data_IF_869210952785
#
_entry.id   IF_869210952785
#
_cell.length_a   1.000
_cell.length_b   1.000
_cell.length_c   1.000
_cell.angle_alpha   90.00
_cell.angle_beta   90.00
_cell.angle_gamma   90.00
#
_symmetry.space_group_name_H-M   'P 1'
#
loop_
_entity.id
_entity.type
_entity.pdbx_description
1 polymer ?
#
# COMPACT_ATOMS: atom_id res chain seq x y z
N UNK A 1 15.00 9.44 6.43
CA UNK A 1 15.46 8.26 5.92
C UNK A 1 15.61 8.16 4.35
N UNK A 2 17.30 7.50 4.23
CA UNK A 2 17.76 7.65 3.04
C UNK A 2 17.12 6.84 2.21
N UNK A 3 16.64 7.33 0.50
CA UNK A 3 16.01 6.82 -0.26
C UNK A 3 16.58 5.82 -0.84
N UNK A 4 16.01 4.79 -0.42
CA UNK A 4 16.52 3.07 -0.88
C UNK A 4 15.70 2.98 -2.45
N UNK A 5 16.56 3.13 -3.73
CA UNK A 5 15.31 2.71 -4.43
C UNK A 5 14.79 1.52 -4.90
N UNK A 6 15.20 0.58 -4.38
CA UNK A 6 15.51 -1.22 -4.05
C UNK A 6 13.98 -0.88 -3.58
N UNK A 7 13.99 -0.15 -2.14
CA UNK A 7 12.67 -0.52 -1.33
C UNK A 7 11.06 -0.24 -1.72
N UNK A 8 10.32 -1.04 -2.43
CA UNK A 8 8.89 -0.89 -2.85
C UNK A 8 8.15 -0.15 -2.20
N UNK A 9 7.59 0.84 -2.91
CA UNK A 9 6.69 1.74 -2.67
C UNK A 9 5.33 1.15 -1.98
N UNK A 10 4.43 1.47 -0.76
CA UNK A 10 3.04 0.52 -0.51
C UNK A 10 2.17 0.34 -1.73
N UNK A 11 2.11 1.38 -3.00
CA UNK A 11 1.48 1.06 -3.94
C UNK A 11 1.67 -0.10 -4.70
N UNK A 12 3.11 -0.42 -4.92
CA UNK A 12 3.77 -1.01 -5.67
C UNK A 12 3.42 -2.74 -5.24
N UNK A 13 3.18 -2.59 -3.32
CA UNK A 13 3.18 -3.92 -2.90
C UNK A 13 1.79 -4.13 -2.60
N UNK A 14 0.59 -3.32 -2.89
CA UNK A 14 -0.77 -3.38 -3.17
C UNK A 14 -1.10 -5.30 -3.93
N UNK A 15 -0.50 -5.00 -5.22
CA UNK A 15 -0.85 -6.61 -6.16
C UNK A 15 0.38 -7.65 -5.86
N UNK A 16 1.40 -7.53 -5.04
CA UNK A 16 1.89 -8.67 -4.46
C UNK A 16 1.61 -9.24 -2.94
N UNK A 17 1.09 -8.26 -2.43
CA UNK A 17 -0.38 -8.43 -1.23
C UNK A 17 -1.32 -9.27 -1.68
N UNK A 18 -2.19 -9.22 -2.40
CA UNK A 18 -3.26 -9.27 -2.84
C UNK A 18 -3.15 -11.15 -3.55
N UNK A 19 -1.85 -11.13 -4.37
CA UNK A 19 -1.19 -12.21 -4.73
C UNK A 19 -0.77 -13.26 -3.47
N UNK A 20 0.04 -12.69 -2.26
CA UNK A 20 -0.15 -13.38 -1.39
C UNK A 20 -1.09 -14.02 -0.33
N UNK A 21 -2.29 -13.06 -0.50
CA UNK A 21 -3.39 -13.65 0.20
C UNK A 21 -3.76 -14.23 -0.67
N UNK A 22 -4.17 -14.27 -1.55
CA UNK A 22 -4.74 -15.50 -2.73
C UNK A 22 -4.54 -16.88 -2.66
N UNK A 23 -2.72 -16.66 -2.17
CA UNK A 23 -1.79 -18.20 -1.97
C UNK A 23 -2.15 -18.49 -1.06
N UNK A 24 -2.44 -17.82 0.75
CA UNK A 24 -2.53 -18.32 1.77
C UNK A 24 -4.07 -18.45 1.76
N UNK A 25 -5.20 -18.80 0.53
CA UNK A 25 -6.30 -19.25 0.50
C UNK A 25 -7.65 -17.97 0.80
N UNK A 26 -6.93 -17.13 0.57
CA UNK A 26 -8.08 -15.81 0.94
C UNK A 26 -7.83 -15.04 2.02
N UNK A 27 -7.16 -15.92 3.25
CA UNK A 27 -7.19 -14.88 4.64
C UNK A 27 -5.38 -14.71 4.92
N UNK A 28 -5.25 -14.49 5.96
CA UNK A 28 -3.59 -14.76 6.62
C UNK A 28 -3.41 -13.43 7.44
N UNK A 29 -2.62 -13.75 8.34
CA UNK A 29 -2.05 -12.96 9.73
C UNK A 29 -1.14 -11.72 9.18
N UNK A 30 -0.85 -10.53 9.63
CA UNK A 30 0.43 -9.62 8.97
C UNK A 30 1.37 -10.30 9.09
N UNK A 31 2.25 -11.44 9.66
CA UNK A 31 3.29 -12.19 9.73
C UNK A 31 3.23 -13.00 8.24
N UNK A 32 2.22 -13.72 8.33
CA UNK A 32 1.75 -14.96 7.17
C UNK A 32 1.76 -14.12 5.90
N UNK A 33 1.71 -12.50 5.58
CA UNK A 33 1.15 -11.72 4.57
C UNK A 33 2.68 -10.99 4.26
N UNK A 34 2.98 -10.64 4.86
CA UNK A 34 4.68 -10.11 5.58
C UNK A 34 5.98 -11.07 4.97
N UNK A 35 5.88 -12.14 5.27
CA UNK A 35 6.53 -13.57 5.05
C UNK A 35 6.05 -13.71 3.43
N UNK A 36 4.84 -14.03 3.22
CA UNK A 36 4.75 -14.27 1.93
C UNK A 36 5.14 -13.16 0.75
N UNK A 37 4.84 -11.73 0.83
CA UNK A 37 4.92 -10.96 -0.29
C UNK A 37 6.49 -10.61 -0.07
N UNK A 38 7.67 -11.26 0.80
CA UNK A 38 8.75 -11.34 1.03
C UNK A 38 9.38 -12.28 0.19
N UNK A 39 8.89 -13.52 -0.06
CA UNK A 39 9.00 -14.36 -0.86
C UNK A 39 8.81 -14.16 -2.06
N UNK A 40 7.62 -14.22 -2.30
CA UNK A 40 6.92 -13.37 -3.52
C UNK A 40 7.80 -12.48 -4.53
N UNK A 41 8.09 -11.09 -3.98
CA UNK A 41 9.05 -9.87 -4.34
C UNK A 41 10.61 -10.37 -4.53
N UNK A 42 10.99 -11.35 -4.00
CA UNK A 42 12.49 -11.73 -4.61
C UNK A 42 13.36 -10.49 -4.06
N UNK A 43 12.81 -9.31 -3.27
CA UNK A 43 13.47 -8.68 -2.71
C UNK A 43 14.90 -8.96 -1.86
N UNK A 44 16.16 -8.30 -2.17
CA UNK A 44 17.63 -8.81 -0.99
C UNK A 44 17.06 -8.61 0.03
N UNK A 45 17.89 -9.66 0.90
CA UNK A 45 17.25 -10.00 2.65
C UNK A 45 17.93 -8.49 2.83
N UNK A 46 18.97 -7.64 2.63
CA UNK A 46 19.65 -5.98 2.89
C UNK A 46 18.04 -5.27 3.09
N UNK A 47 17.46 -5.15 1.83
CA UNK A 47 16.40 -4.82 1.53
C UNK A 47 15.43 -4.80 2.24
N UNK A 48 15.04 -6.07 2.93
CA UNK A 48 13.98 -6.45 3.59
C UNK A 48 14.15 -6.17 4.86
N UNK A 49 15.59 -6.44 5.70
CA UNK A 49 15.58 -5.68 6.84
C UNK A 49 15.94 -4.55 7.17
N UNK A 50 15.39 -3.70 6.38
CA UNK A 50 15.73 -1.94 6.24
C UNK A 50 15.03 -1.28 7.84
N UNK A 51 15.19 -0.77 8.87
CA UNK A 51 14.32 -0.49 9.67
C UNK A 51 13.51 0.64 9.38
N UNK A 52 12.12 0.89 9.82
CA UNK A 52 11.61 1.93 9.65
C UNK A 52 11.78 3.18 10.24
N UNK A 53 11.86 2.79 11.40
CA UNK A 53 12.21 3.87 12.74
C UNK A 53 13.40 3.05 13.51
N UNK A 54 14.41 2.78 13.61
CA UNK A 54 15.45 1.98 14.23
C UNK A 54 15.37 2.40 16.16
N UNK A 55 15.03 3.50 16.52
CA UNK A 55 14.55 3.96 17.63
C UNK A 55 13.61 4.28 18.32
N UNK A 56 12.22 4.20 17.65
CA UNK A 56 10.71 3.43 17.82
C UNK A 56 10.14 2.18 17.67
N UNK A 57 10.74 1.42 16.80
CA UNK A 57 10.71 -0.30 17.01
C UNK A 57 10.89 -0.99 16.07
N UNK A 58 11.17 -2.19 16.07
CA UNK A 58 11.44 -3.48 15.25
C UNK A 58 10.96 -3.60 13.49
N UNK A 59 9.96 -2.34 13.59
CA UNK A 59 9.26 -2.72 12.49
C UNK A 59 10.33 -2.04 11.18
N UNK A 60 10.09 -3.34 10.15
CA UNK A 60 11.10 -3.22 9.08
C UNK A 60 10.18 -1.96 7.96
N UNK A 61 11.13 -1.35 7.16
CA UNK A 61 10.55 -0.14 6.39
C UNK A 61 9.04 -1.42 5.32
N UNK A 62 9.29 -2.44 5.22
CA UNK A 62 8.28 -3.03 4.14
C UNK A 62 7.47 -3.22 4.71
N UNK A 63 7.22 -3.97 6.33
CA UNK A 63 6.36 -4.07 7.02
C UNK A 63 5.31 -2.66 7.12
N UNK A 64 5.40 -1.29 7.44
CA UNK A 64 5.13 -0.82 7.42
C UNK A 64 4.64 -0.03 6.10
N UNK A 65 4.92 -0.39 5.05
CA UNK A 65 4.78 -0.12 3.74
C UNK A 65 3.19 -1.24 3.46
N UNK A 66 3.49 -2.21 3.98
CA UNK A 66 2.23 -3.54 3.47
C UNK A 66 1.50 -3.23 4.85
N UNK A 67 1.42 -2.48 5.76
CA UNK A 67 0.04 -2.00 6.72
C UNK A 67 -0.14 -0.78 5.35
N UNK A 68 0.51 0.02 5.01
CA UNK A 68 -0.62 0.90 3.78
C UNK A 68 -1.07 0.50 2.95
N UNK A 69 -0.67 -0.57 2.27
CA UNK A 69 -1.09 -1.38 2.01
C UNK A 69 -1.87 -1.70 1.64
N UNK A 70 -2.42 -2.90 2.80
CA UNK A 70 -3.63 -3.46 3.42
C UNK A 70 -4.69 -2.56 3.78
N UNK A 71 -4.23 -1.16 4.35
CA UNK A 71 -5.15 -0.34 4.68
C UNK A 71 -5.76 0.03 3.65
N UNK A 72 -5.09 0.48 2.45
CA UNK A 72 -5.52 1.13 0.93
C UNK A 72 -6.55 0.11 0.39
N UNK A 73 -6.02 -1.56 0.18
CA UNK A 73 -6.70 -2.20 0.08
C UNK A 73 -8.29 -2.66 0.43
N UNK A 74 -7.97 -2.34 1.84
CA UNK A 74 -9.36 -2.11 2.58
C UNK A 74 -10.73 -1.01 2.67
N UNK A 75 -9.94 0.07 2.16
CA UNK A 75 -10.72 1.40 1.70
C UNK A 75 -10.72 1.37 0.42
N UNK A 76 -10.17 0.24 -0.54
CA UNK A 76 -11.32 -0.17 -1.82
C UNK A 76 -11.67 -1.29 -1.78
N UNK A 77 -12.05 -1.72 -0.79
CA UNK A 77 -13.46 -2.76 -0.60
C UNK A 77 -12.87 -4.14 -0.99
N UNK A 78 -11.56 -4.60 -1.31
CA UNK A 78 -11.58 -5.88 -1.40
C UNK A 78 -10.81 -6.47 -0.09
N UNK A 79 -10.30 -5.69 0.97
CA UNK A 79 -10.00 -6.70 1.89
C UNK A 79 -10.27 -5.86 3.35
N UNK A 80 -10.84 -6.87 4.44
CA UNK A 80 -11.24 -6.52 5.65
C UNK A 80 -10.90 -7.46 6.66
N UNK A 81 -10.94 -6.13 7.85
CA UNK A 81 -10.32 -7.19 9.07
C UNK A 81 -10.93 -8.07 9.78
N UNK A 82 -10.88 -9.10 9.61
CA UNK A 82 -11.93 -10.59 9.98
C UNK A 82 -11.65 -10.17 11.91
N UNK A 83 -10.39 -10.17 12.08
CA UNK A 83 -10.22 -9.93 13.66
C UNK A 83 -8.72 -9.61 13.50
N UNK A 84 -8.22 -9.44 14.94
CA UNK A 84 -6.90 -8.54 15.28
C UNK A 84 -5.83 -9.11 14.90
N UNK A 85 -5.11 -8.17 13.50
CA UNK A 85 -3.97 -8.71 12.84
C UNK A 85 -3.71 -9.82 11.71
N UNK A 86 -5.49 -10.29 11.36
CA UNK A 86 -6.27 -10.75 10.33
C UNK A 86 -6.94 -10.37 9.27
N UNK A 87 -6.34 -10.23 8.23
CA UNK A 87 -6.61 -9.66 6.70
C UNK A 87 -7.34 -10.82 5.93
N UNK A 88 -8.58 -10.76 5.55
CA UNK A 88 -9.31 -11.40 4.59
C UNK A 88 -9.74 -10.85 3.59
N UNK A 89 -9.34 -11.50 2.14
CA UNK A 89 -10.49 -10.69 1.41
C UNK A 89 -11.78 -10.97 0.88
N UNK A 90 -12.50 -9.72 1.03
CA UNK A 90 -13.60 -10.13 0.88
C UNK A 90 -15.08 -10.76 0.15
N UNK A 91 -15.07 -11.87 0.76
CA UNK A 91 -16.25 -12.98 -0.03
C UNK A 91 -16.19 -13.20 -1.22
N UNK A 92 -17.16 -11.55 -1.75
CA UNK A 92 -17.64 -11.57 -3.12
C UNK A 92 -16.95 -10.71 -3.83
N UNK A 93 -15.43 -10.44 -3.39
CA UNK A 93 -14.46 -9.72 -4.14
C UNK A 93 -13.11 -10.84 -4.43
N UNK A 94 -13.19 -12.27 -4.10
CA UNK A 94 -12.18 -13.62 -4.29
C UNK A 94 -11.39 -13.44 -5.53
N UNK A 95 -12.63 -13.29 -7.11
CA UNK A 95 -11.96 -13.29 -8.44
C UNK A 95 -11.08 -12.34 -8.88
N UNK A 96 -11.29 -11.09 -7.43
CA UNK A 96 -10.27 -10.15 -8.17
C UNK A 96 -9.05 -10.28 -7.45
N UNK A 97 -8.23 -10.54 -8.58
CA UNK A 97 -6.48 -10.95 -8.30
C UNK A 97 -5.68 -9.95 -8.33
N UNK A 98 -5.74 -8.53 -8.62
CA UNK A 98 -5.02 -7.63 -9.08
C UNK A 98 -5.98 -6.44 -9.18
N UNK A 99 -5.55 -5.40 -8.61
CA UNK A 99 -5.68 -3.71 -8.71
C UNK A 99 -5.11 -3.16 -10.39
N UNK A 100 -5.49 -2.11 -11.04
CA UNK A 100 -4.57 -0.96 -11.92
C UNK A 100 -3.47 -0.93 -11.10
N UNK A 101 -2.60 -0.34 -11.65
CA UNK A 101 -1.53 0.20 -10.86
C UNK A 101 -0.98 1.87 -11.29
N UNK A 102 -2.21 2.40 -11.57
CA UNK A 102 -2.48 3.87 -11.33
C UNK A 102 -1.82 4.12 -12.98
N UNK A 103 -1.73 3.43 -13.85
CA UNK A 103 -1.35 3.74 -15.45
C UNK A 103 -2.41 4.94 -15.82
N UNK A 104 -2.41 5.65 -16.48
CA UNK A 104 -3.31 6.55 -17.65
C UNK A 104 -4.49 5.19 -18.31
N UNK A 105 -5.52 5.53 -17.66
CA UNK A 105 -6.79 4.46 -18.27
C UNK A 105 -6.97 5.41 -19.63
N UNK A 106 -7.19 6.79 -19.63
CA UNK A 106 -7.79 7.50 -20.73
C UNK A 106 -6.92 8.66 -21.05
N UNK A 107 -6.55 8.61 -22.21
CA UNK A 107 -5.86 10.02 -22.88
C UNK A 107 -4.25 9.82 -22.98
N UNK A 108 -3.24 10.56 -22.78
CA UNK A 108 -2.43 10.63 -22.85
C UNK A 108 -1.65 12.01 -21.77
N UNK A 109 -0.85 11.44 -20.73
CA UNK A 109 -0.31 12.11 -19.71
C UNK A 109 1.28 11.59 -20.17
N UNK A 110 2.03 13.21 -20.58
CA UNK A 110 3.58 13.43 -20.79
C UNK A 110 3.98 12.60 -19.17
N UNK A 111 5.24 11.68 -19.22
CA UNK A 111 5.51 11.07 -18.04
C UNK A 111 6.24 11.85 -16.84
N UNK A 112 6.56 13.04 -17.45
CA UNK A 112 7.16 13.99 -16.27
C UNK A 112 5.85 14.92 -15.48
N UNK A 113 5.24 14.68 -16.10
CA UNK A 113 3.85 15.67 -15.39
C UNK A 113 3.24 14.53 -14.42
N UNK A 114 3.31 12.62 -14.66
CA UNK A 114 3.01 11.50 -14.26
C UNK A 114 3.79 11.52 -12.75
N UNK A 115 5.09 11.75 -13.01
CA UNK A 115 6.31 11.64 -11.64
C UNK A 115 5.62 12.98 -11.18
N UNK A 116 5.22 13.94 -11.58
CA UNK A 116 5.27 14.90 -10.39
C UNK A 116 3.91 14.57 -9.66
N UNK A 117 2.88 14.11 -10.25
CA UNK A 117 2.03 14.00 -9.30
C UNK A 117 2.23 12.42 -8.31
N UNK A 118 3.18 11.97 -8.87
CA UNK A 118 3.23 10.49 -7.90
C UNK A 118 4.16 11.15 -6.98
N UNK A 119 5.71 12.13 -7.02
CA UNK A 119 5.60 12.80 -5.69
C UNK A 119 4.66 13.44 -5.26
N UNK A 120 4.04 14.06 -5.53
CA UNK A 120 2.82 14.72 -5.21
C UNK A 120 2.18 14.15 -3.96
N UNK A 121 1.68 12.87 -4.18
CA UNK A 121 0.79 12.20 -3.86
C UNK A 121 1.72 11.39 -2.56
N UNK A 122 2.98 10.99 -2.62
CA UNK A 122 4.01 10.86 -2.07
C UNK A 122 3.73 11.63 -0.84
N UNK A 123 3.91 12.28 -1.12
CA UNK A 123 4.63 13.58 0.23
C UNK A 123 3.60 14.41 0.81
N UNK A 124 1.80 13.84 0.59
CA UNK A 124 0.72 14.71 1.06
C UNK A 124 0.29 13.37 1.37
N UNK A 125 0.69 12.08 1.15
CA UNK A 125 -0.05 10.63 1.77
C UNK A 125 -0.85 11.01 3.06
N UNK A 126 -0.16 11.37 3.75
CA UNK A 126 -0.84 11.22 5.52
C UNK A 126 -2.22 12.61 5.13
N UNK A 127 -1.79 13.66 4.53
CA UNK A 127 -3.47 14.58 4.07
C UNK A 127 -4.16 13.81 3.70
N UNK A 128 -3.82 13.09 2.17
CA UNK A 128 -4.47 12.39 1.24
C UNK A 128 -5.60 11.61 2.16
N UNK A 129 -4.94 10.92 3.16
CA UNK A 129 -5.51 9.72 3.71
C UNK A 129 -6.17 9.83 4.87
N UNK A 130 -6.18 11.41 5.64
CA UNK A 130 -6.70 12.63 6.32
C UNK A 130 -8.20 12.62 5.54
N UNK A 131 -8.06 13.18 4.31
CA UNK A 131 -9.15 13.95 3.49
C UNK A 131 -9.82 12.60 3.03
N UNK A 132 -9.25 11.31 3.01
CA UNK A 132 -10.21 10.18 2.66
C UNK A 132 -11.04 10.12 3.82
N UNK A 133 -10.55 9.95 5.02
CA UNK A 133 -11.40 9.23 5.92
C UNK A 133 -12.53 10.29 6.11
N UNK A 134 -12.58 11.42 6.02
CA UNK A 134 -13.21 12.98 6.27
C UNK A 134 -14.79 12.44 5.16
N UNK A 135 -14.27 12.44 3.61
CA UNK A 135 -14.96 11.76 2.47
C UNK A 135 -16.07 10.71 2.85
N UNK A 136 -14.88 9.88 3.31
CA UNK A 136 -16.15 8.21 3.44
C UNK A 136 -17.23 8.68 4.63
N UNK A 137 -16.56 9.26 5.77
CA UNK A 137 -17.56 9.64 6.73
C UNK A 137 -18.38 10.92 6.56
N UNK A 138 -18.54 11.24 5.36
CA UNK A 138 -19.67 12.64 5.24
C UNK A 138 -19.17 13.92 4.91
N UNK A 139 -17.70 14.04 5.54
CA UNK A 139 -17.34 14.89 6.22
C UNK A 139 -16.68 15.74 4.35
N UNK A 140 -16.23 17.30 4.71
CA UNK A 140 -15.70 17.85 3.71
C UNK A 140 -14.26 17.84 4.02
N UNK A 141 -13.17 17.60 2.42
CA UNK A 141 -11.98 17.14 2.74
C UNK A 141 -11.10 18.82 2.79
N UNK A 142 -9.95 18.79 3.29
CA UNK A 142 -9.75 20.02 3.74
C UNK A 142 -8.31 20.19 2.10
N UNK A 143 -7.75 21.70 1.64
CA UNK A 143 -7.20 21.75 0.77
C UNK A 143 -6.15 21.25 1.00
N UNK A 144 -5.46 20.24 0.13
CA UNK A 144 -3.76 20.02 0.07
C UNK A 144 -3.33 20.83 -0.86
N UNK A 145 -1.48 21.15 -0.20
CA UNK A 145 -0.74 22.42 -0.59
C UNK A 145 -0.46 21.88 -2.35
N UNK A 146 0.01 22.26 -3.35
CA UNK A 146 0.81 21.88 -4.65
C UNK A 146 2.07 21.44 -4.61
N UNK A 147 2.40 20.87 -5.20
CA UNK A 147 3.86 20.69 -5.34
C UNK A 147 4.91 22.18 -6.10
N UNK A 148 5.49 22.60 -5.04
CA UNK A 148 6.74 23.55 -5.33
C UNK A 148 7.56 23.76 -6.11
#
# INVERSE_FOLDING_TARGET
MKRNSQMPKYHELMNPLLKALHELGGSGSIEEIAQKVSELSGLPEDVLNIPHNPEKSSQTEIEYRLAWARTYLKKYGLLENSDRGIWLIVPEKRDVKSIPDGEVLKGEMPNKKLKLIQAWVEIHQEELMANWKLTVEGQQPYKIEPLR
#
